data_IF_603879009359
#
_entry.id   IF_603879009359
#
_cell.length_a   1.000
_cell.length_b   1.000
_cell.length_c   1.000
_cell.angle_alpha   90.00
_cell.angle_beta   90.00
_cell.angle_gamma   90.00
#
_symmetry.space_group_name_H-M   'P 1'
#
loop_
_entity.id
_entity.type
_entity.pdbx_description
1 polymer ?
#
# COMPACT_ATOMS: atom_id res chain seq x y z
N UNK A 1 -13.79 7.59 21.29
CA UNK A 1 -14.45 7.26 22.52
C UNK A 1 -12.45 7.73 23.44
N UNK A 2 -11.55 7.87 22.89
CA UNK A 2 -10.30 7.89 23.74
C UNK A 2 -10.70 9.96 24.03
N UNK A 3 -10.96 10.43 23.36
CA UNK A 3 -11.28 11.80 23.58
C UNK A 3 -12.28 11.77 25.30
N UNK A 4 -13.37 10.80 25.24
CA UNK A 4 -13.95 10.89 26.47
C UNK A 4 -13.95 10.38 27.31
N UNK A 5 -12.99 9.89 27.94
CA UNK A 5 -12.05 9.19 29.07
C UNK A 5 -10.70 9.25 29.10
N UNK A 6 -10.30 10.63 29.48
CA UNK A 6 -8.96 11.11 29.64
C UNK A 6 -9.02 10.76 30.73
N UNK A 7 -7.66 9.66 31.50
CA UNK A 7 -7.44 9.51 32.55
C UNK A 7 -6.47 10.43 33.16
N UNK A 8 -6.33 10.23 34.90
CA UNK A 8 -6.02 11.59 35.74
C UNK A 8 -6.18 13.06 34.95
N UNK A 9 -7.79 13.38 35.06
CA UNK A 9 -7.74 14.74 34.16
C UNK A 9 -6.57 15.60 33.58
N UNK A 10 -6.29 14.98 32.53
CA UNK A 10 -5.05 15.89 31.35
C UNK A 10 -6.36 16.37 30.87
N UNK A 11 -6.21 17.72 30.01
CA UNK A 11 -6.26 18.00 29.26
C UNK A 11 -5.86 18.10 27.98
N UNK A 12 -6.72 17.60 26.92
CA UNK A 12 -6.46 17.23 25.35
C UNK A 12 -7.22 17.72 24.25
N UNK A 13 -6.15 18.49 23.77
CA UNK A 13 -6.78 19.31 22.26
C UNK A 13 -6.55 18.79 21.19
N UNK A 14 -7.72 18.01 20.52
CA UNK A 14 -7.09 17.30 19.04
C UNK A 14 -7.19 18.30 17.85
N UNK A 15 -6.28 18.34 17.25
CA UNK A 15 -5.92 19.38 16.06
C UNK A 15 -5.82 18.43 15.15
N UNK A 16 -6.83 18.27 14.19
CA UNK A 16 -6.98 17.32 12.85
C UNK A 16 -5.77 18.13 11.83
N UNK A 17 -5.07 17.90 11.40
CA UNK A 17 -4.01 18.49 10.01
C UNK A 17 -4.31 18.17 8.84
N UNK A 18 -4.85 16.66 8.88
CA UNK A 18 -5.34 15.98 7.59
C UNK A 18 -6.66 15.23 7.82
N UNK A 19 -7.18 14.92 6.64
CA UNK A 19 -8.51 13.87 7.09
C UNK A 19 -8.10 12.92 5.58
N UNK A 20 -8.37 11.28 5.69
CA UNK A 20 -8.24 10.35 4.50
C UNK A 20 -9.00 9.29 4.91
N UNK A 21 -9.73 9.16 3.69
CA UNK A 21 -10.80 7.75 3.89
C UNK A 21 -9.31 6.81 3.56
N UNK A 22 -9.73 5.61 4.20
CA UNK A 22 -9.10 4.55 3.88
C UNK A 22 -9.35 3.78 1.94
N UNK A 23 -8.91 3.20 1.90
CA UNK A 23 -9.24 2.66 0.86
C UNK A 23 -8.66 0.90 0.60
N UNK A 24 -9.50 0.08 0.53
CA UNK A 24 -9.58 -1.04 0.72
C UNK A 24 -9.60 -2.07 -1.03
N UNK A 25 -8.47 -2.65 -1.57
CA UNK A 25 -8.57 -3.54 -2.49
C UNK A 25 -9.01 -4.38 -2.58
N UNK A 26 -9.85 -5.09 -3.54
CA UNK A 26 -10.30 -6.03 -3.48
C UNK A 26 -9.17 -7.30 -4.60
N UNK A 27 -8.72 -8.03 -3.56
CA UNK A 27 -7.90 -8.96 -3.81
C UNK A 27 -7.96 -10.29 -5.03
N UNK A 28 -9.61 -10.20 -5.13
CA UNK A 28 -10.33 -11.19 -5.81
C UNK A 28 -10.63 -10.57 -7.43
N UNK A 29 -10.22 -9.34 -7.35
CA UNK A 29 -10.55 -8.67 -8.99
C UNK A 29 -9.64 -9.42 -9.70
N UNK A 30 -9.22 -9.35 -11.36
CA UNK A 30 -8.25 -10.28 -12.23
C UNK A 30 -7.04 -9.73 -12.21
N UNK A 31 -6.70 -8.17 -12.22
CA UNK A 31 -5.36 -7.74 -12.44
C UNK A 31 -4.69 -8.10 -11.21
N UNK A 32 -5.90 -7.73 -10.20
CA UNK A 32 -4.71 -7.95 -8.39
C UNK A 32 -4.38 -9.54 -9.06
N UNK A 33 -5.26 -10.30 -8.85
CA UNK A 33 -5.09 -11.74 -8.47
C UNK A 33 -4.15 -12.10 -9.36
N UNK A 34 -3.56 -11.90 -10.91
CA UNK A 34 -2.31 -11.82 -11.49
C UNK A 34 -1.53 -11.62 -11.15
N UNK A 35 -1.42 -10.43 -10.57
CA UNK A 35 -0.62 -9.51 -10.18
C UNK A 35 0.46 -10.14 -8.45
N UNK A 36 -1.11 -10.79 -7.66
CA UNK A 36 -0.36 -11.59 -6.72
C UNK A 36 0.66 -12.91 -7.35
N UNK A 37 -0.08 -13.52 -8.45
CA UNK A 37 0.40 -15.25 -8.68
C UNK A 37 1.92 -14.71 -9.53
N UNK A 38 2.09 -13.35 -10.12
CA UNK A 38 3.21 -13.23 -10.32
C UNK A 38 4.62 -13.08 -9.40
N UNK A 39 3.87 -12.04 -8.18
CA UNK A 39 4.70 -11.76 -7.50
C UNK A 39 5.19 -13.22 -6.26
N UNK A 40 3.91 -14.27 -6.34
CA UNK A 40 4.20 -15.57 -5.79
C UNK A 40 5.73 -16.28 -6.39
N UNK A 41 5.35 -16.03 -8.05
CA UNK A 41 6.56 -16.85 -8.63
C UNK A 41 7.78 -16.24 -9.18
N UNK A 42 8.17 -15.44 -8.46
CA UNK A 42 8.84 -14.24 -9.13
C UNK A 42 10.31 -14.27 -7.52
N UNK A 43 8.84 -13.77 -6.67
CA UNK A 43 9.63 -13.14 -4.95
C UNK A 43 10.42 -15.25 -3.96
N UNK A 44 9.79 -16.07 -4.88
CA UNK A 44 9.86 -17.41 -4.10
C UNK A 44 8.94 -17.56 -2.98
N UNK A 45 8.61 -16.54 -1.74
CA UNK A 45 6.99 -16.63 -1.38
C UNK A 45 5.70 -16.12 -1.41
N UNK A 46 5.25 -16.43 -0.63
CA UNK A 46 3.54 -16.23 -0.62
C UNK A 46 3.17 -14.60 -0.29
N UNK A 47 2.66 -14.06 -0.83
CA UNK A 47 2.09 -13.18 -0.65
C UNK A 47 1.21 -12.89 0.58
N UNK A 48 1.36 -11.58 1.51
CA UNK A 48 1.01 -11.58 2.67
C UNK A 48 -0.30 -10.77 2.70
N UNK A 49 -1.19 -10.52 3.26
CA UNK A 49 -2.22 -9.43 3.58
C UNK A 49 -2.34 -8.49 4.27
N UNK A 50 -2.13 -7.28 4.31
CA UNK A 50 -1.68 -6.61 5.79
C UNK A 50 -2.56 -5.40 5.86
N UNK A 51 -3.23 -4.59 6.84
CA UNK A 51 -4.22 -4.01 6.81
C UNK A 51 -2.72 -2.75 7.37
N UNK A 52 -2.65 -1.38 6.39
CA UNK A 52 -1.79 -0.42 6.85
C UNK A 52 -2.43 0.88 7.80
N UNK A 53 -1.81 1.54 8.35
CA UNK A 53 -2.79 2.25 8.62
C UNK A 53 -1.22 3.20 7.68
N UNK A 54 -2.42 4.83 7.42
CA UNK A 54 -2.15 5.95 6.43
C UNK A 54 -3.02 5.84 5.53
N UNK A 55 -3.42 7.03 4.78
CA UNK A 55 -3.96 7.29 3.81
C UNK A 55 -3.44 7.82 2.62
N UNK A 56 -3.63 7.70 1.65
CA UNK A 56 -2.89 8.38 0.09
C UNK A 56 -4.35 8.79 -0.38
N UNK A 57 -4.14 10.46 -0.15
CA UNK A 57 -5.92 10.75 -0.48
C UNK A 57 -6.20 10.42 -1.86
N UNK A 58 -4.89 10.82 -3.08
CA UNK A 58 -4.87 10.60 -4.49
C UNK A 58 -5.78 9.27 -4.75
N UNK A 59 -5.25 7.68 -3.64
CA UNK A 59 -6.24 6.34 -3.80
C UNK A 59 -7.28 6.60 -4.23
N UNK A 60 -7.91 7.34 -3.27
CA UNK A 60 -9.38 7.63 -2.64
C UNK A 60 -9.87 8.64 -3.87
N UNK A 61 -9.85 9.85 -4.43
CA UNK A 61 -10.12 10.12 -5.54
C UNK A 61 -10.10 9.43 -6.95
N UNK A 62 -9.43 8.24 -6.96
CA UNK A 62 -9.04 7.79 -8.43
C UNK A 62 -10.16 6.92 -8.24
N UNK A 63 -10.41 5.84 -6.86
CA UNK A 63 -11.48 4.88 -7.28
C UNK A 63 -12.95 5.21 -7.29
N UNK A 64 -13.18 6.75 -6.21
CA UNK A 64 -14.03 7.41 -6.76
C UNK A 64 -14.48 8.11 -8.19
N UNK A 65 -13.86 8.16 -9.03
CA UNK A 65 -13.73 8.91 -10.26
C UNK A 65 -14.00 7.45 -11.38
N UNK A 66 -13.11 6.04 -11.27
CA UNK A 66 -13.29 4.95 -11.48
C UNK A 66 -13.41 4.15 -10.69
N UNK A 67 -14.58 3.83 -10.58
CA UNK A 67 -15.16 2.86 -9.68
C UNK A 67 -14.91 1.54 -10.29
N UNK A 68 -15.17 1.54 -11.49
CA UNK A 68 -14.85 0.15 -12.30
C UNK A 68 -13.46 -0.22 -12.70
N UNK A 69 -12.41 0.72 -12.22
CA UNK A 69 -11.18 0.42 -12.56
C UNK A 69 -10.38 -0.47 -11.33
N UNK A 70 -10.01 -1.20 -11.44
CA UNK A 70 -8.97 -1.81 -10.23
C UNK A 70 -7.71 -0.79 -9.94
N UNK A 71 -7.31 -0.42 -8.11
CA UNK A 71 -6.14 0.49 -8.35
C UNK A 71 -5.13 -0.34 -7.49
N UNK A 72 -4.19 -0.14 -8.09
CA UNK A 72 -3.24 -1.22 -7.01
C UNK A 72 -2.08 0.23 -7.22
N UNK A 73 -1.30 -0.28 -6.06
CA UNK A 73 0.12 0.53 -5.68
C UNK A 73 1.13 -0.06 -5.35
N UNK A 74 2.05 -0.17 -5.58
CA UNK A 74 3.61 -1.09 -5.38
C UNK A 74 4.56 -0.09 -5.56
N UNK A 75 5.50 -0.66 -4.84
CA UNK A 75 6.86 -0.05 -4.56
C UNK A 75 8.24 -1.11 -4.11
N UNK A 76 9.10 -1.02 -4.63
CA UNK A 76 9.95 -1.70 -3.55
C UNK A 76 10.52 -0.98 -2.86
N UNK A 77 10.85 -1.64 -1.56
CA UNK A 77 11.10 -1.00 -0.30
C UNK A 77 12.40 -1.76 0.38
N UNK A 78 13.08 -0.86 1.31
CA UNK A 78 14.30 -1.81 2.23
C UNK A 78 13.44 -2.11 3.43
N UNK A 79 13.07 -3.07 4.03
CA UNK A 79 12.08 -3.26 5.24
C UNK A 79 13.38 -3.12 6.75
N UNK A 80 14.41 -3.30 6.29
CA UNK A 80 15.61 -2.99 7.65
C UNK A 80 16.32 -1.47 7.80
N UNK A 81 16.84 -1.22 6.19
CA UNK A 81 17.58 0.11 6.32
C UNK A 81 16.38 1.59 5.48
N UNK A 82 15.35 1.41 4.88
CA UNK A 82 14.58 2.33 4.31
C UNK A 82 13.96 3.29 4.17
N UNK A 83 14.39 3.77 6.00
CA UNK A 83 14.06 5.32 6.40
C UNK A 83 12.97 5.58 5.62
N UNK A 84 12.02 5.38 5.49
CA UNK A 84 11.11 5.82 4.15
C UNK A 84 10.39 7.23 4.90
N UNK A 85 10.67 8.07 4.05
CA UNK A 85 10.31 9.99 4.39
C UNK A 85 11.14 10.55 5.47
N UNK A 86 12.68 10.09 5.51
CA UNK A 86 13.22 10.55 5.97
C UNK A 86 15.03 10.57 5.14
N UNK A 87 16.03 10.99 5.59
CA UNK A 87 17.06 11.22 5.08
C UNK A 87 18.19 9.99 5.07
N UNK A 88 18.65 10.23 3.87
CA UNK A 88 18.96 8.68 3.34
C UNK A 88 17.99 7.25 3.58
N UNK A 89 16.98 7.61 2.81
CA UNK A 89 16.04 6.72 2.66
C UNK A 89 16.58 5.77 1.28
N UNK A 90 16.24 4.21 1.45
CA UNK A 90 17.32 3.45 0.68
C UNK A 90 16.05 2.54 0.16
N UNK A 91 16.24 1.93 -1.00
CA UNK A 91 15.59 0.91 -1.63
C UNK A 91 16.65 -0.02 -2.08
N UNK A 92 16.18 -1.58 -1.50
CA UNK A 92 17.08 -2.77 -2.39
C UNK A 92 16.81 -2.75 -3.73
N UNK A 93 17.87 -2.75 -4.51
CA UNK A 93 18.24 -2.75 -5.62
C UNK A 93 17.70 -4.35 -6.88
N UNK A 94 17.50 -5.09 -5.87
CA UNK A 94 16.91 -6.40 -6.68
C UNK A 94 15.37 -6.82 -6.24
N UNK A 95 15.00 -5.67 -5.08
CA UNK A 95 13.26 -5.58 -4.68
C UNK A 95 13.11 -4.95 -6.26
N UNK A 96 13.63 -3.88 -6.58
CA UNK A 96 13.20 -3.28 -8.19
C UNK A 96 13.00 -3.74 -9.11
N UNK A 97 14.01 -4.84 -9.13
CA UNK A 97 14.36 -5.74 -10.61
C UNK A 97 13.01 -6.92 -10.31
N UNK A 98 12.72 -7.44 -9.34
CA UNK A 98 11.63 -8.26 -9.11
C UNK A 98 10.67 -7.47 -9.19
N UNK A 99 10.52 -6.37 -8.74
CA UNK A 99 8.93 -5.66 -9.33
C UNK A 99 9.01 -5.68 -10.38
N UNK A 100 9.80 -4.89 -11.30
CA UNK A 100 9.76 -4.74 -12.65
C UNK A 100 9.48 -6.21 -13.46
N UNK A 101 10.23 -6.70 -13.02
CA UNK A 101 9.73 -8.68 -13.57
C UNK A 101 8.47 -9.42 -13.53
N UNK A 102 8.19 -8.68 -12.15
CA UNK A 102 6.50 -9.35 -11.81
C UNK A 102 5.59 -8.24 -12.69
N UNK A 103 5.81 -6.92 -13.04
CA UNK A 103 4.67 -6.29 -13.44
C UNK A 103 4.46 -6.90 -14.67
N UNK A 104 6.26 -6.93 -15.16
CA UNK A 104 5.69 -7.33 -16.79
C UNK A 104 5.09 -8.24 -16.93
N UNK A 105 5.27 -9.72 -16.16
CA UNK A 105 4.78 -11.05 -16.27
C UNK A 105 3.54 -10.73 -16.20
N UNK A 106 2.53 -10.08 -15.09
CA UNK A 106 1.24 -9.45 -14.99
C UNK A 106 0.80 -9.07 -16.23
N UNK A 107 1.66 -8.03 -16.84
CA UNK A 107 0.99 -7.39 -18.02
C UNK A 107 0.79 -8.14 -19.36
N UNK A 108 1.95 -9.25 -18.96
CA UNK A 108 1.72 -10.03 -20.39
C UNK A 108 0.17 -11.48 -20.23
N UNK A 109 0.25 -11.55 -19.18
CA UNK A 109 -0.63 -12.65 -18.86
C UNK A 109 -2.36 -12.11 -19.08
N UNK A 110 -2.32 -11.07 -19.02
CA UNK A 110 -3.82 -10.19 -19.26
C UNK A 110 -4.06 -9.66 -20.25
N UNK A 111 -2.92 -9.56 -21.25
CA UNK A 111 -3.30 -8.88 -22.38
C UNK A 111 -3.67 -10.53 -23.21
#
# INVERSE_FOLDING_TARGET
HVLKNIPWNASVKFIPNSKGSGVVADPSKPFTTELVNSFNSIWENETAYIGVGGSIPFANDFVREFPNAELVLVGAADEELGNAHAPNESVQIDHIEMLIESLVKTLKNIS
#
